data_IF_950018597185
#
_entry.id   IF_950018597185
#
_cell.length_a   1.000
_cell.length_b   1.000
_cell.length_c   1.000
_cell.angle_alpha   90.00
_cell.angle_beta   90.00
_cell.angle_gamma   90.00
#
_symmetry.space_group_name_H-M   'P 1'
#
loop_
_entity.id
_entity.type
_entity.pdbx_description
1 polymer ?
#
# COMPACT_ATOMS: atom_id res chain seq x y z
N UNK A 1 10.73 18.02 -1.18
CA UNK A 1 10.72 16.73 -0.74
C UNK A 1 10.53 16.32 -2.30
N UNK A 2 11.76 15.24 -2.23
CA UNK A 2 12.32 14.63 -3.40
C UNK A 2 10.76 12.89 -3.08
N UNK A 3 9.88 13.00 -3.76
CA UNK A 3 9.30 11.24 -3.47
C UNK A 3 10.47 10.59 -3.69
N UNK A 4 10.18 9.62 -2.60
CA UNK A 4 11.28 8.25 -2.60
C UNK A 4 10.90 7.54 -3.70
N UNK A 5 11.92 6.75 -4.49
CA UNK A 5 11.72 6.47 -5.72
C UNK A 5 10.65 5.27 -5.25
N UNK A 6 10.11 5.10 -4.39
CA UNK A 6 9.49 3.55 -4.05
C UNK A 6 7.80 4.12 -3.43
N UNK A 7 7.68 5.57 -3.17
CA UNK A 7 6.66 5.96 -2.80
C UNK A 7 5.41 6.21 -3.64
N UNK A 8 4.47 5.19 -3.72
CA UNK A 8 2.97 5.38 -4.19
C UNK A 8 2.40 6.84 -4.01
N UNK A 9 2.08 7.56 -5.29
CA UNK A 9 1.17 8.50 -5.14
C UNK A 9 -0.22 8.29 -4.68
N UNK A 10 -0.49 9.19 -4.21
CA UNK A 10 -2.61 9.10 -3.83
C UNK A 10 -3.48 8.02 -4.97
N UNK A 11 -2.93 8.55 -6.38
CA UNK A 11 -3.29 8.20 -7.84
C UNK A 11 -3.36 6.63 -7.83
N UNK A 12 -1.80 6.00 -8.09
CA UNK A 12 -1.75 4.95 -7.59
C UNK A 12 -2.11 4.11 -7.06
N UNK A 13 -2.35 4.65 -5.84
CA UNK A 13 -2.57 3.67 -4.48
C UNK A 13 -4.25 3.69 -4.55
N UNK A 14 -5.05 4.19 -5.37
CA UNK A 14 -6.37 4.63 -5.54
C UNK A 14 -6.95 3.49 -6.11
N UNK A 15 -6.10 2.99 -7.47
CA UNK A 15 -5.97 2.02 -8.46
C UNK A 15 -5.41 0.76 -7.83
N UNK A 16 -4.19 0.68 -7.08
CA UNK A 16 -4.06 -0.60 -6.30
C UNK A 16 -4.64 -0.83 -5.13
N UNK A 17 -5.73 -0.02 -4.20
CA UNK A 17 -6.17 -0.14 -2.99
C UNK A 17 -7.57 -1.61 -3.58
N UNK A 18 -8.19 -1.61 -4.39
CA UNK A 18 -8.95 -2.17 -4.56
C UNK A 18 -8.67 -3.38 -5.19
N UNK A 19 -7.33 -3.36 -5.44
CA UNK A 19 -6.89 -4.66 -5.76
C UNK A 19 -6.42 -5.97 -5.05
N UNK A 20 -6.02 -5.10 -3.73
CA UNK A 20 -5.25 -5.91 -2.18
C UNK A 20 -6.68 -6.98 -2.05
N UNK A 21 -6.37 -8.11 -2.23
CA UNK A 21 -6.68 -9.39 -1.12
C UNK A 21 -7.21 -8.82 -0.02
N UNK A 22 -8.99 -9.08 0.15
CA UNK A 22 -9.71 -8.40 1.62
C UNK A 22 -9.23 -9.68 2.27
N UNK A 23 -9.06 -11.04 2.14
CA UNK A 23 -8.90 -11.65 3.32
C UNK A 23 -7.24 -11.80 4.14
N UNK A 24 -7.72 -11.29 5.56
CA UNK A 24 -6.98 -11.21 6.72
C UNK A 24 -6.45 -13.35 6.84
N UNK A 25 -4.98 -12.98 6.41
CA UNK A 25 -4.69 -14.38 6.46
C UNK A 25 -4.05 -14.49 8.05
N UNK A 26 -4.50 -14.60 9.13
CA UNK A 26 -4.64 -14.60 9.99
C UNK A 26 -4.05 -13.55 11.48
N UNK A 27 -3.48 -12.80 10.48
CA UNK A 27 -3.27 -11.25 11.27
C UNK A 27 -3.70 -10.05 10.41
N UNK A 28 -4.23 -8.75 11.05
CA UNK A 28 -4.63 -7.88 10.16
C UNK A 28 -3.88 -6.96 10.05
N UNK A 29 -3.64 -6.75 8.43
CA UNK A 29 -3.01 -5.85 7.77
C UNK A 29 -2.23 -4.85 8.40
N UNK A 30 -1.16 -4.36 8.28
CA UNK A 30 -0.89 -3.21 8.61
C UNK A 30 -1.06 -1.94 7.20
N UNK A 31 -1.83 -1.11 7.44
CA UNK A 31 -1.72 0.07 6.49
C UNK A 31 -0.69 -0.36 5.24
N UNK A 32 -1.28 -1.01 4.08
CA UNK A 32 -1.32 -1.74 2.86
C UNK A 32 -0.30 -0.56 2.53
N UNK A 33 -0.08 0.81 2.20
CA UNK A 33 0.06 1.01 1.67
C UNK A 33 1.75 1.75 1.97
N UNK A 34 1.80 1.31 3.29
CA UNK A 34 3.42 1.56 4.07
C UNK A 34 4.06 0.15 3.70
N UNK A 35 3.35 -1.04 3.72
CA UNK A 35 3.98 -2.33 3.66
C UNK A 35 4.67 -1.90 2.12
N UNK A 36 4.04 -1.19 1.15
CA UNK A 36 4.62 -1.58 0.19
C UNK A 36 4.93 -0.17 0.00
N UNK A 37 5.82 0.88 0.28
CA UNK A 37 6.50 1.44 0.55
C UNK A 37 7.45 1.55 1.31
N UNK A 38 7.57 0.07 1.72
CA UNK A 38 8.83 -0.37 2.80
C UNK A 38 9.24 -0.36 3.79
N UNK A 39 8.38 0.37 4.80
CA UNK A 39 8.12 0.93 6.16
C UNK A 39 7.88 -0.10 7.05
#
# INVERSE_FOLDING_TARGET
MSQRRYELTDFEWAIIEPLLPNKPRGVARVDDRKVLNGI
#
